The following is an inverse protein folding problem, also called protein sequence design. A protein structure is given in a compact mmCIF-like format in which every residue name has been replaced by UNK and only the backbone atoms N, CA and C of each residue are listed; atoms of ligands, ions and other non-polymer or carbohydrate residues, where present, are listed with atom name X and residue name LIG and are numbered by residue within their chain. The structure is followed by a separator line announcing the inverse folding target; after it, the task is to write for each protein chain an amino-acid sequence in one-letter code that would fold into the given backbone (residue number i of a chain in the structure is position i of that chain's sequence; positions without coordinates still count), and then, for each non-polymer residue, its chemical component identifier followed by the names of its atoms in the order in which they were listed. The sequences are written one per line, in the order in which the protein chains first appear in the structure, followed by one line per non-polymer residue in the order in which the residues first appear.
data_IF_022545781786
#
_entry.id   IF_022545781786
#
_cell.length_a   1.000
_cell.length_b   1.000
_cell.length_c   1.000
_cell.angle_alpha   90.00
_cell.angle_beta   90.00
_cell.angle_gamma   90.00
#
_symmetry.space_group_name_H-M   'P 1'
#
loop_
_entity.id
_entity.type
_entity.pdbx_description
1 polymer ?
#
# COMPACT_ATOMS: atom_id res chain seq x y z
N UNK A 1 21.91 12.14 -2.27
CA UNK A 1 20.88 12.06 -3.16
C UNK A 1 21.24 10.80 -3.74
N UNK A 2 19.60 10.18 -3.61
CA UNK A 2 19.26 8.60 -4.07
C UNK A 2 19.55 8.57 -5.42
N UNK A 3 20.35 7.94 -6.11
CA UNK A 3 20.25 7.20 -7.40
C UNK A 3 18.84 5.91 -7.62
N UNK A 4 18.06 6.59 -8.64
CA UNK A 4 16.56 5.78 -8.63
C UNK A 4 16.73 5.29 -10.20
N UNK A 5 16.01 3.99 -10.31
CA UNK A 5 15.93 3.11 -11.23
C UNK A 5 14.61 3.06 -11.42
N UNK A 6 13.60 2.97 -12.23
CA UNK A 6 11.96 2.57 -12.30
C UNK A 6 12.12 1.77 -13.88
N UNK A 7 11.04 0.42 -13.05
CA UNK A 7 11.26 -0.99 -13.76
C UNK A 7 9.42 -0.73 -13.96
N UNK A 8 8.97 -0.97 -15.44
CA UNK A 8 7.47 -0.96 -15.67
C UNK A 8 7.15 0.31 -16.01
N UNK A 9 6.76 1.10 -17.00
CA UNK A 9 6.54 2.07 -17.45
C UNK A 9 5.01 2.22 -18.26
N UNK A 10 4.22 1.84 -17.35
CA UNK A 10 2.47 2.11 -17.66
C UNK A 10 2.23 3.30 -16.74
N UNK A 11 1.37 3.73 -16.42
CA UNK A 11 0.51 4.50 -16.31
C UNK A 11 1.23 4.83 -14.42
N UNK A 12 1.21 3.88 -13.57
CA UNK A 12 1.80 4.29 -12.71
C UNK A 12 3.37 4.18 -12.61
N UNK A 13 4.11 3.78 -13.33
CA UNK A 13 5.51 3.48 -13.32
C UNK A 13 5.73 5.00 -13.94
N UNK A 14 4.94 6.03 -15.27
CA UNK A 14 5.31 7.21 -15.25
C UNK A 14 5.36 8.51 -14.49
N UNK A 15 4.06 8.02 -13.60
CA UNK A 15 3.96 8.82 -11.95
C UNK A 15 5.18 8.56 -10.96
N UNK A 16 5.63 7.63 -11.18
CA UNK A 16 6.65 7.24 -10.06
C UNK A 16 8.11 7.70 -10.78
N UNK A 17 8.11 7.43 -11.77
CA UNK A 17 9.22 8.37 -12.87
C UNK A 17 9.27 10.16 -12.68
N UNK A 18 8.14 10.44 -13.11
CA UNK A 18 7.84 11.81 -12.68
C UNK A 18 8.02 12.52 -11.59
N UNK A 19 7.89 11.96 -10.43
CA UNK A 19 7.77 12.33 -8.99
C UNK A 19 9.49 12.13 -8.42
N UNK A 20 9.87 11.00 -8.97
CA UNK A 20 11.47 10.46 -8.75
C UNK A 20 12.34 12.08 -9.60
N UNK A 21 11.73 12.33 -10.66
CA UNK A 21 12.45 13.45 -11.14
C UNK A 21 11.72 14.92 -10.71
N UNK A 22 11.27 15.22 -9.37
CA UNK A 22 10.84 16.46 -9.15
C UNK A 22 10.99 16.42 -7.66
N UNK A 23 11.81 15.19 -6.94
CA UNK A 23 12.01 15.12 -5.85
C UNK A 23 13.58 15.20 -5.77
N UNK A 24 13.77 16.82 -4.86
CA UNK A 24 15.33 17.65 -4.56
C UNK A 24 16.42 15.97 -4.20
N UNK A 25 16.05 15.34 -3.58
CA UNK A 25 17.08 14.19 -2.78
C UNK A 25 17.07 12.75 -3.89
N UNK A 26 16.78 13.01 -5.22
CA UNK A 26 16.63 11.41 -6.19
C UNK A 26 17.22 11.91 -6.98
N UNK A 27 17.72 10.94 -8.05
CA UNK A 27 18.71 11.13 -9.49
C UNK A 27 17.80 10.34 -10.22
N UNK A 28 16.99 10.34 -11.08
CA UNK A 28 16.32 8.95 -11.82
C UNK A 28 17.33 9.08 -13.06
N UNK A 29 18.21 8.07 -13.01
CA UNK A 29 19.23 7.62 -14.15
C UNK A 29 18.50 7.03 -14.90
N UNK A 30 17.73 5.66 -15.07
CA UNK A 30 17.38 5.13 -15.83
C UNK A 30 15.36 4.58 -15.73
N UNK A 31 14.87 3.60 -16.30
CA UNK A 31 13.36 3.77 -17.06
C UNK A 31 13.67 2.47 -17.85
N UNK A 32 12.86 1.35 -17.26
CA UNK A 32 13.12 0.37 -17.94
C UNK A 32 11.96 -0.56 -18.04
N UNK A 33 10.89 -0.41 -19.60
CA UNK A 33 10.22 -1.93 -19.85
C UNK A 33 10.57 -2.45 -21.33
N UNK A 34 10.18 -3.96 -20.75
CA UNK A 34 9.97 -4.83 -21.93
C UNK A 34 9.49 -4.56 -23.34
N UNK A 35 8.73 -3.13 -23.40
CA UNK A 35 8.23 -2.94 -24.32
C UNK A 35 9.06 -1.72 -24.71
N UNK A 36 10.55 -1.51 -25.51
CA UNK A 36 10.68 -0.50 -25.85
C UNK A 36 9.99 0.88 -26.18
N UNK A 37 9.17 1.04 -26.71
CA UNK A 37 8.70 2.17 -27.34
C UNK A 37 8.11 3.03 -26.09
N UNK A 38 7.66 2.09 -24.77
CA UNK A 38 7.31 2.68 -23.79
C UNK A 38 8.42 3.09 -22.74
N UNK A 39 9.70 2.31 -23.01
CA UNK A 39 10.90 2.77 -22.34
C UNK A 39 11.59 4.13 -22.82
N UNK A 40 11.59 4.01 -24.41
CA UNK A 40 12.34 5.09 -24.98
C UNK A 40 11.38 6.82 -25.21
N UNK A 41 10.19 6.31 -25.00
CA UNK A 41 8.81 7.82 -24.36
C UNK A 41 9.00 8.15 -23.16
N UNK A 42 9.29 7.08 -22.17
CA UNK A 42 9.52 7.62 -20.68
C UNK A 42 10.99 8.15 -20.50
N UNK A 43 11.96 7.39 -20.96
CA UNK A 43 13.34 8.21 -21.13
C UNK A 43 13.45 9.50 -21.74
N UNK A 44 12.85 9.85 -22.89
CA UNK A 44 12.79 11.03 -23.27
C UNK A 44 11.76 12.03 -22.44
N UNK A 45 10.68 11.57 -21.74
CA UNK A 45 9.72 12.32 -21.16
C UNK A 45 10.48 12.71 -19.67
N UNK A 46 11.30 11.96 -19.20
CA UNK A 46 11.85 12.23 -18.00
C UNK A 46 13.42 12.61 -17.65
N UNK A 47 14.21 12.23 -18.93
CA UNK A 47 15.46 13.17 -18.97
C UNK A 47 16.45 11.61 -18.72
N UNK A 48 16.41 10.41 -18.42
CA UNK A 48 16.59 9.53 -18.09
C UNK A 48 17.07 8.41 -18.94
N UNK A 49 18.22 7.13 -19.03
CA UNK A 49 18.64 6.38 -19.83
C UNK A 49 17.16 5.14 -20.33
N UNK A 50 16.95 4.83 -21.20
CA UNK A 50 16.23 4.21 -21.42
C UNK A 50 16.96 2.46 -21.44
N UNK A 51 16.27 1.53 -21.20
CA UNK A 51 16.75 0.19 -20.80
C UNK A 51 15.40 -1.14 -21.28
N UNK A 52 15.97 -2.01 -21.59
CA UNK A 52 14.74 -3.08 -22.30
C UNK A 52 14.32 -4.13 -21.31
N UNK A 53 15.89 -4.56 -20.28
CA UNK A 53 16.24 -5.06 -19.02
C UNK A 53 16.11 -4.83 -18.16
N UNK A 54 15.90 -5.49 -16.34
CA UNK A 54 16.34 -5.34 -15.68
C UNK A 54 17.71 -5.02 -15.54
N UNK A 55 18.12 -6.08 -15.96
CA UNK A 55 19.98 -6.55 -16.03
C UNK A 55 20.94 -5.97 -16.93
N UNK A 56 20.12 -5.31 -18.23
CA UNK A 56 20.70 -4.30 -18.41
C UNK A 56 21.07 -2.65 -18.23
N UNK A 57 19.45 -2.64 -17.10
CA UNK A 57 19.87 -1.51 -16.55
C UNK A 57 20.84 -1.31 -15.43
N UNK A 58 20.64 -2.59 -14.22
CA UNK A 58 21.30 -2.70 -13.62
C UNK A 58 23.13 -2.60 -13.85
N UNK A 59 23.82 -3.55 -15.18
CA UNK A 59 24.66 -3.49 -15.61
C UNK A 59 25.33 -2.34 -15.89
N UNK A 60 24.72 -1.18 -16.65
CA UNK A 60 25.24 -0.05 -16.81
C UNK A 60 24.81 1.49 -16.25
N UNK A 61 24.08 1.44 -14.95
CA UNK A 61 23.81 2.15 -14.38
C UNK A 61 24.31 1.49 -13.00
N UNK A 62 24.78 2.98 -12.45
CA UNK A 62 25.31 2.63 -10.72
C UNK A 62 23.74 3.43 -9.55
N UNK A 63 22.97 2.49 -9.53
CA UNK A 63 22.24 2.59 -9.32
C UNK A 63 21.75 2.29 -7.12
N UNK A 64 21.04 3.24 -6.42
CA UNK A 64 21.42 3.15 -5.11
C UNK A 64 19.42 2.03 -4.60
N UNK A 65 18.55 2.32 -5.61
CA UNK A 65 17.37 1.76 -5.30
C UNK A 65 16.71 1.60 -6.89
N UNK A 66 15.73 0.76 -6.71
CA UNK A 66 14.41 0.69 -7.82
C UNK A 66 12.92 0.87 -7.71
N UNK A 67 12.20 1.36 -8.24
CA UNK A 67 11.22 0.98 -8.21
C UNK A 67 10.22 0.36 -8.85
N UNK A 68 10.01 -0.79 -8.55
CA UNK A 68 9.30 -1.65 -9.71
C UNK A 68 7.36 -1.35 -9.22
N UNK A 69 7.00 -1.22 -10.69
CA UNK A 69 5.77 -0.61 -11.22
C UNK A 69 4.95 -1.23 -12.22
N UNK A 70 5.68 -2.67 -12.70
CA UNK A 70 5.52 -3.33 -13.51
C UNK A 70 3.62 -4.23 -13.28
N UNK A 71 2.82 -4.55 -13.97
CA UNK A 71 1.71 -5.24 -13.91
C UNK A 71 1.52 -5.85 -12.59
N UNK A 72 0.47 -7.03 -12.44
CA UNK A 72 0.34 -8.01 -11.17
C UNK A 72 -0.43 -8.10 -10.49
N UNK A 73 -1.41 -6.75 -10.52
CA UNK A 73 -2.52 -6.32 -9.51
C UNK A 73 -3.18 -7.72 -9.15
N UNK A 74 -3.26 -8.69 -9.68
CA UNK A 74 -3.97 -9.82 -9.74
C UNK A 74 -3.12 -11.45 -9.18
N UNK A 75 -2.28 -11.45 -10.26
CA UNK A 75 -1.24 -12.63 -10.61
C UNK A 75 -0.24 -12.07 -10.03
N UNK A 76 0.28 -11.18 -9.56
CA UNK A 76 1.69 -10.80 -8.68
C UNK A 76 2.79 -10.72 -9.67
N UNK A 77 2.84 -12.21 -10.33
CA UNK A 77 3.86 -12.55 -10.83
C UNK A 77 5.19 -11.75 -11.60
N UNK A 78 4.57 -10.58 -12.27
CA UNK A 78 4.99 -9.36 -12.43
C UNK A 78 5.72 -8.55 -11.94
N UNK A 79 5.45 -8.68 -10.38
CA UNK A 79 6.23 -8.02 -9.42
C UNK A 79 7.59 -8.97 -8.95
N UNK A 80 7.43 -10.22 -9.32
CA UNK A 80 8.37 -11.27 -8.38
C UNK A 80 9.50 -11.03 -9.24
N UNK A 81 9.50 -11.31 -10.34
CA UNK A 81 10.68 -11.41 -11.41
C UNK A 81 11.51 -10.00 -11.04
N UNK A 82 11.24 -8.77 -11.82
CA UNK A 82 12.19 -7.72 -11.79
C UNK A 82 12.77 -7.36 -10.13
N UNK A 83 11.24 -7.59 -8.94
CA UNK A 83 12.01 -7.46 -7.58
C UNK A 83 13.22 -8.29 -6.88
N UNK A 84 12.92 -9.93 -7.39
CA UNK A 84 13.87 -10.57 -7.04
C UNK A 84 15.41 -10.23 -8.09
N UNK A 85 15.01 -9.72 -9.19
CA UNK A 85 16.69 -9.66 -9.58
C UNK A 85 17.37 -8.09 -9.41
N UNK A 86 16.81 -7.48 -8.79
CA UNK A 86 17.22 -5.81 -8.51
C UNK A 86 17.36 -6.41 -6.73
N UNK A 87 16.85 -7.54 -6.12
CA UNK A 87 17.36 -7.48 -4.73
C UNK A 87 18.90 -8.44 -4.90
N UNK A 88 19.12 -8.76 -5.61
CA UNK A 88 20.40 -10.16 -6.04
C UNK A 88 21.19 -9.34 -6.37
N UNK A 89 21.31 -8.33 -7.33
CA UNK A 89 21.77 -6.94 -7.54
C UNK A 89 22.59 -6.10 -6.70
N UNK A 90 21.43 -6.18 -5.51
CA UNK A 90 22.03 -5.21 -4.00
C UNK A 90 21.48 -4.48 -4.15
N UNK A 91 20.30 -4.20 -4.98
CA UNK A 91 19.51 -2.80 -4.68
C UNK A 91 18.40 -2.40 -3.71
N UNK A 92 18.28 -1.56 -2.99
CA UNK A 92 17.19 -1.05 -2.47
C UNK A 92 15.97 -1.74 -3.29
N UNK A 93 14.33 -1.71 -2.98
CA UNK A 93 13.12 -1.64 -3.94
C UNK A 93 12.35 -1.09 -3.09
N UNK A 94 11.52 -0.42 -3.90
CA UNK A 94 10.09 0.17 -3.46
C UNK A 94 9.08 -0.45 -4.36
N UNK A 95 8.25 -1.49 -4.10
CA UNK A 95 7.40 -1.95 -4.80
C UNK A 95 6.06 -1.94 -5.21
N UNK A 96 5.43 -2.23 -5.97
CA UNK A 96 4.00 -1.56 -6.15
C UNK A 96 3.41 -2.79 -5.53
N UNK A 97 2.04 -2.36 -4.76
CA UNK A 97 0.88 -3.39 -4.73
C UNK A 97 0.03 -3.90 -5.71
N UNK A 98 -0.51 -4.88 -4.69
CA UNK A 98 -0.32 -6.28 -4.03
C UNK A 98 0.90 -6.70 -4.18
N UNK A 99 1.94 -7.05 -2.81
CA UNK A 99 3.68 -7.63 -3.16
C UNK A 99 3.29 -8.57 -4.32
N UNK A 100 2.73 -9.58 -4.33
CA UNK A 100 2.33 -10.68 -4.71
C UNK A 100 0.88 -11.18 -4.53
N UNK A 101 0.45 -11.93 -5.88
CA UNK A 101 -0.79 -12.47 -5.77
C UNK A 101 -0.97 -13.86 -4.54
N UNK A 102 0.72 -14.63 -4.98
CA UNK A 102 0.92 -15.78 -4.11
C UNK A 102 1.54 -15.16 -2.64
N UNK A 103 1.58 -16.21 -1.59
CA UNK A 103 2.08 -16.33 -0.56
C UNK A 103 4.00 -16.74 -0.86
N UNK A 104 3.94 -17.60 -1.55
CA UNK A 104 5.26 -18.02 -1.72
C UNK A 104 6.16 -17.18 -2.18
N UNK A 105 5.98 -16.25 -3.26
CA UNK A 105 6.77 -15.79 -4.19
C UNK A 105 7.34 -14.23 -3.19
N UNK A 106 5.92 -13.93 -2.66
CA UNK A 106 5.89 -12.69 -1.70
C UNK A 106 7.06 -12.78 -0.28
N UNK A 107 7.39 -14.05 0.50
CA UNK A 107 7.81 -14.94 1.22
C UNK A 107 9.42 -14.41 0.95
N UNK A 108 9.33 -15.28 -0.55
CA UNK A 108 11.14 -15.12 -1.66
C UNK A 108 11.21 -13.82 -1.29
N UNK A 109 10.50 -12.89 -1.87
CA UNK A 109 11.51 -11.68 -2.14
C UNK A 109 11.19 -10.75 -0.95
N UNK A 110 10.70 -10.77 0.42
CA UNK A 110 10.80 -10.64 2.06
C UNK A 110 12.13 -11.12 2.69
N UNK A 111 12.19 -12.25 2.31
CA UNK A 111 13.56 -12.96 2.72
C UNK A 111 15.04 -12.37 2.21
N UNK A 112 15.05 -12.78 1.07
CA UNK A 112 16.47 -11.99 0.04
C UNK A 112 16.66 -10.92 0.20
N UNK A 113 15.51 -9.87 0.80
CA UNK A 113 15.74 -8.71 1.26
C UNK A 113 16.21 -8.63 2.61
N UNK A 114 15.78 -9.39 3.29
CA UNK A 114 15.98 -9.39 4.80
C UNK A 114 17.89 -9.89 4.80
N UNK A 115 17.82 -10.92 3.87
CA UNK A 115 19.34 -11.62 4.56
C UNK A 115 20.62 -10.70 3.52
N UNK A 116 20.32 -10.21 2.14
CA UNK A 116 20.58 -8.89 2.05
C UNK A 116 21.08 -8.14 2.84
N UNK A 117 20.12 -7.61 3.38
CA UNK A 117 19.93 -6.09 4.29
C UNK A 117 19.69 -5.34 3.61
N UNK A 118 18.50 -5.53 2.38
CA UNK A 118 17.91 -3.89 1.51
C UNK A 118 16.83 -3.59 2.41
N UNK A 119 16.47 -2.43 2.19
CA UNK A 119 15.33 -1.92 2.35
C UNK A 119 14.25 -2.34 1.50
N UNK A 120 13.14 -2.97 1.79
CA UNK A 120 12.26 -3.07 0.34
C UNK A 120 11.02 -2.91 1.15
N UNK A 121 10.66 -1.92 0.30
CA UNK A 121 8.81 -0.88 0.99
C UNK A 121 8.10 -1.66 -0.04
N UNK A 122 6.80 -1.50 0.53
CA UNK A 122 5.88 -1.46 -0.73
C UNK A 122 5.12 -0.12 -0.85
N UNK A 123 4.46 0.22 -2.04
CA UNK A 123 3.16 1.28 -1.74
C UNK A 123 2.49 1.03 -1.30
N UNK A 124 2.33 0.93 -0.40
CA UNK A 124 1.25 1.45 0.90
C UNK A 124 0.45 2.72 1.16
N UNK A 125 0.40 3.23 0.14
CA UNK A 125 0.48 4.71 -0.08
C UNK A 125 -0.69 5.78 1.00
N UNK A 126 -1.25 5.38 1.14
CA UNK A 126 -2.65 5.77 2.29
C UNK A 126 -2.22 6.10 3.59
N UNK A 127 -1.46 5.28 4.39
CA UNK A 127 -0.81 5.59 5.51
C UNK A 127 0.58 6.74 5.63
N UNK A 128 0.72 7.11 4.47
CA UNK A 128 1.51 8.48 4.48
C UNK A 128 0.39 9.52 4.21
N UNK A 129 -0.23 9.69 4.18
CA UNK A 129 -0.93 10.76 4.87
C UNK A 129 -1.11 11.53 5.55
N UNK A 130 -1.40 12.87 5.35
CA UNK A 130 -1.14 13.47 7.25
C UNK A 130 -2.37 13.95 8.06
N UNK A 131 -3.43 13.00 7.59
CA UNK A 131 -4.73 12.98 8.19
C UNK A 131 -4.35 11.30 9.10
N UNK A 132 -3.50 10.52 8.55
CA UNK A 132 -3.70 9.03 8.73
C UNK A 132 -2.55 8.99 9.92
N UNK A 133 -1.35 10.21 9.93
CA UNK A 133 -0.31 9.99 10.27
C UNK A 133 -0.57 10.55 11.89
N UNK A 134 -1.29 11.98 11.57
CA UNK A 134 -1.90 12.45 12.57
C UNK A 134 -2.80 11.52 13.35
N UNK A 135 -3.69 10.72 12.79
CA UNK A 135 -4.67 9.72 13.59
C UNK A 135 -3.30 8.61 14.31
N UNK A 136 -2.55 8.49 14.08
CA UNK A 136 -1.69 7.42 14.56
C UNK A 136 -0.84 8.33 15.68
N UNK A 137 -0.54 9.54 15.41
CA UNK A 137 0.34 10.14 16.66
C UNK A 137 -0.84 9.75 17.71
N UNK A 138 -2.19 10.69 17.89
CA UNK A 138 -3.23 10.51 18.73
C UNK A 138 -3.00 9.24 19.17
N UNK A 139 -2.87 7.96 18.64
CA UNK A 139 -2.65 6.78 19.10
C UNK A 139 -1.47 6.67 20.22
N UNK A 140 -0.43 6.53 19.60
CA UNK A 140 0.74 6.51 20.01
C UNK A 140 0.96 7.71 20.97
N UNK A 141 0.64 9.20 21.43
CA UNK A 141 0.08 10.26 22.57
C UNK A 141 -0.98 9.30 23.52
N UNK A 142 -1.63 8.40 23.54
CA UNK A 142 -2.41 7.51 24.63
C UNK A 142 -3.28 8.45 24.50
N UNK A 143 -3.81 8.88 23.77
CA UNK A 143 -5.41 9.72 23.62
C UNK A 143 -6.56 9.08 23.37
N UNK A 144 -6.50 7.86 22.38
CA UNK A 144 -7.17 6.48 22.62
C UNK A 144 -7.58 5.28 23.44
N UNK A 145 -6.05 5.32 24.07
CA UNK A 145 -6.09 4.20 25.20
C UNK A 145 -6.16 2.82 24.76
N UNK A 146 -6.77 1.85 25.20
CA UNK A 146 -7.10 0.88 24.85
C UNK A 146 -8.28 0.59 23.76
N UNK A 147 -7.78 -0.71 22.91
CA UNK A 147 -8.86 -0.23 21.59
C UNK A 147 -9.47 -1.38 21.86
N UNK A 148 -11.03 -1.19 21.10
CA UNK A 148 -12.06 -1.39 21.53
C UNK A 148 -12.59 -2.08 20.15
N UNK A 149 -12.80 -1.27 19.19
CA UNK A 149 -12.43 -1.78 17.94
C UNK A 149 -12.32 -1.20 16.59
N UNK A 150 -12.15 -1.50 15.37
CA UNK A 150 -11.72 -0.43 14.25
C UNK A 150 -13.26 -0.77 13.13
N UNK A 151 -13.82 -0.11 12.39
CA UNK A 151 -14.66 0.50 11.29
C UNK A 151 -13.55 0.80 9.86
N UNK A 152 -13.80 0.11 8.55
CA UNK A 152 -13.59 0.39 7.84
C UNK A 152 -14.15 0.24 6.54
N UNK A 153 -13.57 1.21 5.82
CA UNK A 153 -14.63 1.26 4.22
C UNK A 153 -14.26 2.13 3.16
N UNK A 154 -14.18 1.08 2.00
CA UNK A 154 -13.57 1.47 0.79
C UNK A 154 -13.99 1.45 -0.76
N UNK A 155 -14.52 1.99 -1.17
CA UNK A 155 -14.99 1.67 -2.15
C UNK A 155 -15.02 3.03 -3.73
N UNK A 156 -14.84 2.58 -4.74
CA UNK A 156 -14.42 2.70 -5.81
C UNK A 156 -15.46 2.03 -7.01
N UNK A 157 -15.90 2.80 -8.10
CA UNK A 157 -16.31 1.94 -9.37
C UNK A 157 -15.21 1.43 -10.04
N UNK A 158 -15.35 0.32 -9.82
CA UNK A 158 -14.25 -0.47 -11.17
C UNK A 158 -14.96 -1.55 -12.49
N UNK A 159 -15.02 -1.21 -13.52
CA UNK A 159 -15.64 -2.10 -14.43
C UNK A 159 -14.56 -3.01 -14.44
N UNK A 160 -13.44 -3.07 -14.08
CA UNK A 160 -12.39 -4.68 -14.47
C UNK A 160 -12.61 -5.95 -14.32
N UNK A 161 -13.09 -6.77 -14.70
CA UNK A 161 -12.97 -8.57 -14.24
C UNK A 161 -11.76 -9.20 -14.76
N UNK A 162 -11.13 -10.12 -13.53
CA UNK A 162 -10.53 -11.05 -14.20
C UNK A 162 -10.61 -12.43 -12.92
N UNK A 163 -9.99 -12.36 -12.29
CA UNK A 163 -10.66 -13.69 -11.22
C UNK A 163 -11.44 -13.31 -10.61
N UNK A 164 -12.39 -14.18 -10.05
CA UNK A 164 -13.42 -14.26 -8.81
C UNK A 164 -13.28 -13.05 -7.59
N UNK A 165 -11.84 -13.64 -7.39
CA UNK A 165 -11.00 -12.45 -5.99
C UNK A 165 -10.55 -11.18 -6.48
N UNK A 166 -10.89 -10.62 -8.08
CA UNK A 166 -10.13 -9.25 -7.94
C UNK A 166 -10.26 -8.57 -7.04
N UNK A 167 -11.50 -8.16 -6.61
CA UNK A 167 -11.59 -7.10 -6.24
C UNK A 167 -10.86 -7.03 -4.69
N UNK A 168 -11.18 -8.06 -3.90
CA UNK A 168 -10.28 -8.45 -2.79
C UNK A 168 -8.75 -8.20 -2.65
N UNK A 169 -8.31 -8.91 -4.18
CA UNK A 169 -6.46 -8.89 -4.32
C UNK A 169 -6.42 -7.11 -4.34
N UNK A 170 -6.82 -6.74 -5.26
CA UNK A 170 -6.33 -4.94 -5.74
C UNK A 170 -7.09 -3.87 -5.24
N UNK A 171 -8.08 -4.11 -4.05
CA UNK A 171 -8.75 -3.72 -3.67
C UNK A 171 -8.33 -3.03 -1.96
N UNK A 172 -8.10 -4.20 -1.59
CA UNK A 172 -7.87 -4.22 0.21
C UNK A 172 -6.35 -4.91 0.90
N UNK A 173 -5.64 -4.59 -0.20
CA UNK A 173 -4.20 -4.24 0.04
C UNK A 173 -4.31 -3.13 1.22
N UNK A 174 -4.37 -1.65 0.72
CA UNK A 174 -4.41 -0.75 1.45
C UNK A 174 -5.60 -0.36 2.81
N UNK A 175 -6.43 -1.25 2.36
CA UNK A 175 -7.24 -0.83 3.63
C UNK A 175 -6.92 -2.02 4.30
N UNK A 176 -6.18 -3.21 4.53
CA UNK A 176 -6.31 -4.28 5.51
C UNK A 176 -4.62 -3.81 5.89
N UNK A 177 -3.55 -2.84 5.26
CA UNK A 177 -2.61 -2.13 5.45
C UNK A 177 -2.81 -1.16 6.82
N UNK A 178 -4.03 -0.40 6.62
CA UNK A 178 -4.14 0.79 7.75
C UNK A 178 -4.55 0.13 8.77
N UNK A 179 -5.85 -0.78 8.64
CA UNK A 179 -6.49 -1.54 9.63
C UNK A 179 -5.19 -1.93 10.77
N UNK A 180 -3.82 -2.84 10.09
CA UNK A 180 -2.83 -3.26 10.60
C UNK A 180 -1.99 -1.86 11.32
N UNK A 181 -1.85 -0.28 10.55
CA UNK A 181 -0.90 0.34 10.33
C UNK A 181 -1.21 0.74 11.78
N UNK A 182 -3.02 1.00 12.17
CA UNK A 182 -3.49 1.29 13.81
C UNK A 182 -3.35 0.30 14.41
N UNK A 183 -4.31 -0.70 14.48
CA UNK A 183 -4.64 -1.83 15.27
C UNK A 183 -3.76 -2.85 15.87
N UNK A 184 -2.84 -3.11 14.73
CA UNK A 184 -1.84 -3.84 14.87
C UNK A 184 -2.16 -5.36 14.30
N UNK A 185 -1.53 -6.41 14.21
CA UNK A 185 -1.61 -7.60 13.60
C UNK A 185 -3.12 -8.70 13.79
N UNK A 186 -3.65 -8.73 12.54
CA UNK A 186 -5.07 -9.78 12.54
C UNK A 186 -4.53 -10.90 12.60
N UNK A 187 -5.43 -11.48 13.74
CA UNK A 187 -5.35 -12.90 14.38
C UNK A 187 -6.62 -13.92 13.42
N UNK A 188 -7.46 -13.29 13.15
CA UNK A 188 -8.49 -14.21 12.69
C UNK A 188 -9.50 -13.62 11.58
N UNK A 189 -10.00 -13.84 10.34
CA UNK A 189 -11.27 -12.74 9.43
C UNK A 189 -12.34 -14.22 9.55
N UNK A 190 -13.54 -13.59 9.11
CA UNK A 190 -14.61 -14.42 8.57
C UNK A 190 -14.90 -13.03 7.68
N UNK A 191 -14.83 -13.73 6.36
CA UNK A 191 -15.33 -12.61 5.05
C UNK A 191 -16.79 -13.32 4.71
N UNK A 192 -17.46 -12.42 3.69
CA UNK A 192 -18.76 -12.29 3.03
C UNK A 192 -18.30 -12.25 1.93
N UNK A 193 -18.90 -12.17 1.13
CA UNK A 193 -18.60 -11.79 -0.19
C UNK A 193 -20.14 -11.72 -1.41
N UNK A 194 -20.10 -10.81 -2.28
CA UNK A 194 -21.42 -10.60 -2.85
C UNK A 194 -20.81 -10.34 -4.65
N UNK A 195 -21.19 -10.68 -5.61
CA UNK A 195 -21.05 -10.50 -7.12
C UNK A 195 -22.62 -9.43 -7.25
N UNK A 196 -22.39 -8.26 -7.40
CA UNK A 196 -23.28 -6.85 -7.82
C UNK A 196 -23.96 -7.71 -8.98
N UNK A 197 -24.82 -6.67 -9.32
CA UNK A 197 -25.75 -6.85 -10.42
C UNK A 197 -24.56 -6.43 -11.76
N UNK A 198 -24.93 -7.70 -12.53
CA UNK A 198 -24.47 -8.14 -13.73
C UNK A 198 -22.37 -8.37 -13.80
N UNK A 199 -22.09 -8.36 -12.85
CA UNK A 199 -20.68 -9.14 -12.30
C UNK A 199 -20.78 -10.63 -12.09
N UNK A 200 -19.63 -10.78 -12.83
CA UNK A 200 -19.20 -12.20 -12.89
C UNK A 200 -17.97 -12.58 -11.78
N UNK A 201 -17.41 -11.63 -10.86
CA UNK A 201 -16.30 -11.68 -10.15
C UNK A 201 -17.13 -11.02 -8.89
N UNK A 202 -16.41 -11.65 -7.26
CA UNK A 202 -17.25 -11.36 -6.28
C UNK A 202 -16.63 -9.33 -6.13
N UNK A 203 -17.27 -8.58 -6.46
CA UNK A 203 -17.26 -7.42 -6.61
C UNK A 203 -17.78 -6.26 -5.34
N UNK A 204 -18.33 -7.03 -4.15
CA UNK A 204 -18.08 -6.93 -2.54
C UNK A 204 -17.95 -7.67 -1.97
N UNK A 205 -17.42 -7.41 -1.14
CA UNK A 205 -16.41 -8.39 0.36
C UNK A 205 -16.88 -6.99 1.69
N UNK A 206 -17.33 -7.60 2.67
CA UNK A 206 -17.27 -7.62 4.01
C UNK A 206 -16.92 -8.61 4.81
N UNK A 207 -15.53 -7.99 5.79
CA UNK A 207 -14.75 -8.84 6.45
C UNK A 207 -14.99 -8.55 8.16
N UNK A 208 -15.06 -9.36 9.22
CA UNK A 208 -15.16 -9.01 10.51
C UNK A 208 -13.95 -9.84 10.62
N UNK A 209 -13.06 -8.80 12.12
CA UNK A 209 -11.74 -9.66 12.28
C UNK A 209 -11.61 -9.65 13.54
N UNK A 210 -10.79 -10.52 14.33
CA UNK A 210 -10.16 -10.09 15.53
C UNK A 210 -8.39 -9.95 15.22
N UNK A 211 -8.34 -8.99 15.68
CA UNK A 211 -6.90 -8.33 16.18
C UNK A 211 -5.80 -9.05 17.63
N UNK A 212 -4.60 -9.43 17.15
CA UNK A 212 -4.02 -10.35 18.05
C UNK A 212 -4.19 -9.43 19.68
N UNK A 213 -3.99 -8.07 19.83
CA UNK A 213 -4.56 -7.27 20.87
C UNK A 213 -5.73 -7.50 21.50
N UNK A 214 -7.15 -8.14 20.63
CA UNK A 214 -8.10 -8.81 21.32
C UNK A 214 -9.45 -7.45 20.38
N UNK A 215 -8.55 -6.36 19.59
CA UNK A 215 -9.46 -5.39 19.17
C UNK A 215 -10.22 -6.17 18.23
N UNK A 216 -11.68 -5.60 18.15
CA UNK A 216 -12.10 -6.14 16.43
C UNK A 216 -12.13 -5.21 15.24
N UNK A 217 -12.44 -5.73 14.35
CA UNK A 217 -11.91 -5.22 13.17
C UNK A 217 -13.66 -5.52 11.82
N UNK A 218 -13.99 -4.58 11.32
CA UNK A 218 -14.38 -4.64 10.44
C UNK A 218 -14.63 -3.99 8.91
N UNK A 219 -14.74 -4.00 7.99
CA UNK A 219 -14.22 -3.96 6.48
C UNK A 219 -15.13 -4.16 5.69
N UNK A 220 -15.50 -2.93 4.70
CA UNK A 220 -16.46 -3.11 4.13
C UNK A 220 -15.98 -2.18 2.63
N UNK A 221 -15.77 -3.21 1.37
CA UNK A 221 -14.92 -2.83 0.25
C UNK A 221 -16.06 -3.40 -1.12
N UNK A 222 -16.27 -2.36 -2.30
CA UNK A 222 -16.99 -2.23 -3.24
C UNK A 222 -16.38 -1.59 -4.14
N UNK A 223 -16.70 -2.52 -5.56
CA UNK A 223 -16.46 -2.11 -6.60
C UNK A 223 -17.81 -1.71 -7.87
N UNK A 224 -18.51 -1.54 -6.99
CA UNK A 224 -19.86 -1.17 -7.40
C UNK A 224 -20.91 0.23 -7.21
N UNK A 225 -19.47 0.97 -6.13
CA UNK A 225 -20.20 1.97 -6.05
C UNK A 225 -19.32 3.35 -6.90
N UNK A 226 -20.20 3.89 -7.21
CA UNK A 226 -19.82 5.35 -7.61
C UNK A 226 -18.61 5.97 -7.01
N UNK A 227 -17.63 6.68 -7.17
CA UNK A 227 -17.20 7.56 -6.33
C UNK A 227 -17.64 8.47 -5.62
N UNK A 228 -18.19 8.30 -4.38
CA UNK A 228 -19.01 9.04 -3.49
C UNK A 228 -18.04 9.70 -2.30
N UNK A 229 -18.79 10.68 -1.30
CA UNK A 229 -17.72 10.99 0.21
C UNK A 229 -18.12 10.46 1.18
N UNK A 230 -17.63 9.83 2.06
CA UNK A 230 -15.68 9.41 1.59
C UNK A 230 -16.13 7.80 0.57
N UNK A 231 -14.84 8.17 -0.04
CA UNK A 231 -14.43 7.18 -1.01
C UNK A 231 -13.55 5.80 0.50
N UNK A 232 -13.17 6.25 0.68
CA UNK A 232 -12.61 5.65 2.10
C UNK A 232 -12.66 6.60 3.46
N UNK A 233 -13.44 5.81 4.23
CA UNK A 233 -13.57 5.67 5.64
C UNK A 233 -12.75 4.70 6.72
N UNK A 234 -11.57 5.58 7.84
CA UNK A 234 -12.02 4.96 8.63
C UNK A 234 -12.31 4.99 10.06
N UNK A 235 -12.50 4.32 10.97
CA UNK A 235 -13.18 4.91 12.42
C UNK A 235 -12.30 3.76 13.70
N UNK A 236 -11.43 4.75 14.03
CA UNK A 236 -10.94 3.54 15.18
C UNK A 236 -11.30 3.94 17.33
N UNK A 237 -12.04 3.48 17.89
CA UNK A 237 -12.23 3.54 18.97
C UNK A 237 -11.73 2.53 20.42
N UNK A 238 -11.25 3.24 21.21
CA UNK A 238 -10.94 2.96 22.76
C UNK A 238 -11.49 3.63 23.42
N UNK A 239 -11.27 2.98 25.13
CA UNK A 239 -11.25 3.43 26.32
C UNK A 239 -11.45 5.06 26.34
N UNK A 240 -10.75 5.72 26.14
CA UNK A 240 -10.26 7.47 26.04
C UNK A 240 -10.83 8.36 25.15
N UNK A 241 -11.08 7.34 24.06
CA UNK A 241 -12.17 8.25 22.69
C UNK A 241 -11.77 7.50 21.44
N UNK A 242 -11.81 8.30 20.33
CA UNK A 242 -12.15 7.68 19.20
C UNK A 242 -11.77 8.57 18.01
N UNK A 243 -11.72 8.36 16.63
CA UNK A 243 -10.62 9.19 15.98
C UNK A 243 -11.21 8.06 14.54
N UNK A 244 -11.51 9.32 13.47
CA UNK A 244 -12.09 8.94 12.42
C UNK A 244 -11.42 9.77 11.27
N UNK A 245 -11.02 9.09 9.89
CA UNK A 245 -10.06 9.75 8.77
C UNK A 245 -11.16 9.63 8.08
N UNK A 246 -11.61 10.51 7.55
CA UNK A 246 -12.57 10.50 6.54
C UNK A 246 -11.77 10.61 4.76
N UNK A 247 -12.09 10.17 4.03
CA UNK A 247 -12.05 10.58 2.74
C UNK A 247 -10.25 10.57 2.90
N UNK A 248 -9.81 9.20 3.22
CA UNK A 248 -8.11 9.14 3.35
C UNK A 248 -7.56 10.48 3.76
N UNK A 249 -7.30 11.81 3.33
CA UNK A 249 -6.38 12.45 3.84
C UNK A 249 -7.34 14.39 3.98
N UNK A 250 -8.79 14.09 4.05
CA UNK A 250 -9.30 15.09 3.52
C UNK A 250 -10.13 15.59 5.06
N UNK A 251 -9.89 14.59 6.07
CA UNK A 251 -10.27 15.12 7.29
C UNK A 251 -10.19 13.88 8.37
N UNK A 252 -9.06 14.25 9.54
CA UNK A 252 -9.20 13.41 10.64
C UNK A 252 -10.00 14.21 11.58
N UNK A 253 -10.89 13.40 12.78
CA UNK A 253 -11.56 14.15 13.72
C UNK A 253 -11.32 13.05 14.71
N UNK A 254 -10.75 13.48 16.11
CA UNK A 254 -10.85 13.37 17.45
C UNK A 254 -11.50 13.17 18.53
N UNK A 255 -12.22 12.30 18.97
CA UNK A 255 -13.70 12.59 20.28
C UNK A 255 -13.02 12.06 21.55
N UNK A 256 -12.39 12.58 22.18
CA UNK A 256 -11.75 12.46 23.59
C UNK A 256 -13.11 12.06 24.08
N UNK A 257 -12.79 11.02 25.24
CA UNK A 257 -14.04 10.91 26.33
C UNK A 257 -13.98 11.76 27.12
N UNK A 258 -15.02 11.99 27.74
CA UNK A 258 -15.40 12.92 28.59
C UNK A 258 -15.07 14.11 28.21
N UNK A 259 -15.14 14.87 27.18
CA UNK A 259 -14.80 16.16 26.71
C UNK A 259 -16.43 16.64 25.51
N UNK A 260 -16.92 17.95 25.60
CA UNK A 260 -17.75 18.11 24.88
C UNK A 260 -17.58 18.79 23.34
N UNK A 261 -15.46 19.03 23.66
CA UNK A 261 -15.17 19.34 22.20
C UNK A 261 -14.14 18.28 21.59
N UNK A 262 -14.17 18.55 20.32
CA UNK A 262 -13.83 17.25 19.18
C UNK A 262 -12.50 18.34 18.42
N UNK A 263 -11.15 17.54 18.17
CA UNK A 263 -10.09 18.36 17.48
C UNK A 263 -10.95 17.66 15.99
N UNK A 264 -10.44 18.67 14.97
CA UNK A 264 -10.41 18.96 13.75
C UNK A 264 -9.25 19.06 13.12
N UNK A 265 -8.57 17.88 11.79
CA UNK A 265 -7.87 18.51 11.18
C UNK A 265 -8.53 18.39 10.11
N UNK A 266 -8.34 19.13 8.91
CA UNK A 266 -9.03 19.33 7.91
C UNK A 266 -7.74 19.46 6.86
N UNK A 267 -7.68 18.88 5.74
CA UNK A 267 -7.07 19.31 4.75
C UNK A 267 -6.97 20.85 4.29
N UNK A 268 -5.89 21.34 4.20
CA UNK A 268 -5.53 22.77 4.15
C UNK A 268 -5.93 23.63 2.74
N UNK A 269 -6.60 24.35 2.01
CA UNK A 269 -6.36 24.64 0.88
C UNK A 269 -4.87 25.08 0.59
N UNK A 270 -4.31 26.18 0.92
CA UNK A 270 -2.88 26.03 0.83
C UNK A 270 -1.83 25.08 1.62
N UNK A 271 -0.98 24.66 1.05
CA UNK A 271 0.08 23.50 1.40
C UNK A 271 -0.76 22.26 1.81
N UNK A 272 -2.01 22.04 1.17
CA UNK A 272 -2.43 20.59 1.67
C UNK A 272 -1.94 19.75 0.46
N UNK A 273 -2.57 18.26 0.68
CA UNK A 273 -2.59 17.59 -0.46
C UNK A 273 -3.76 18.15 -1.29
N UNK A 274 -3.68 18.18 -2.72
CA UNK A 274 -4.22 18.55 -3.85
C UNK A 274 -5.10 17.86 -4.09
N UNK A 275 -4.90 16.48 -4.14
CA UNK A 275 -5.34 15.46 -5.13
C UNK A 275 -4.68 13.63 -4.96
N UNK A 276 -5.32 12.58 -5.26
CA UNK A 276 -4.50 11.22 -5.13
C UNK A 276 -3.59 11.02 -5.33
N UNK A 277 -2.68 12.21 -5.85
CA UNK A 277 -1.23 11.97 -6.78
C UNK A 277 -0.50 12.26 -5.62
N UNK A 278 -0.66 12.96 -4.42
CA UNK A 278 0.38 13.75 -3.64
C UNK A 278 0.09 12.15 -2.49
N UNK A 279 -0.52 11.18 -2.51
CA UNK A 279 -0.42 10.26 -1.55
C UNK A 279 0.95 9.17 -2.70
N UNK A 280 0.92 9.07 -3.42
CA UNK A 280 1.95 8.37 -4.20
C UNK A 280 3.35 9.28 -3.71
N UNK A 281 3.24 10.65 -3.95
CA UNK A 281 4.67 11.54 -3.89
C UNK A 281 4.74 11.54 -2.26
N UNK A 282 4.39 11.61 -0.84
CA UNK A 282 4.62 11.08 0.28
C UNK A 282 5.34 9.85 -0.16
N UNK A 283 4.77 8.93 -0.10
CA UNK A 283 5.31 7.18 -0.20
C UNK A 283 6.83 7.61 -0.61
N UNK A 284 6.76 8.00 -2.14
CA UNK A 284 8.14 7.84 -2.39
C UNK A 284 8.93 8.60 -1.97
N UNK A 285 8.55 9.68 -2.08
CA UNK A 285 9.90 10.85 -1.10
C UNK A 285 9.89 10.10 0.29
N UNK A 286 8.86 9.27 1.04
CA UNK A 286 9.13 8.62 2.53
C UNK A 286 10.20 7.73 2.44
N UNK A 287 10.16 7.12 1.09
CA UNK A 287 11.57 5.69 1.24
C UNK A 287 12.62 6.59 0.73
N UNK A 288 12.54 7.09 0.16
CA UNK A 288 13.78 8.03 -0.43
C UNK A 288 14.25 8.62 0.79
N UNK A 289 14.11 9.54 1.61
CA UNK A 289 14.02 10.06 3.11
C UNK A 289 15.17 9.06 4.24
N UNK A 290 13.70 7.66 3.89
CA UNK A 290 14.37 6.85 4.61
C UNK A 290 15.96 5.85 4.34
N UNK A 291 15.90 6.14 3.19
CA UNK A 291 17.17 5.51 2.92
C UNK A 291 18.50 6.35 2.79
N UNK A 292 18.14 7.96 2.93
CA UNK A 292 19.19 8.78 3.40
C UNK A 292 19.61 8.92 4.52
N UNK A 293 18.58 8.84 5.54
CA UNK A 293 18.65 8.44 7.09
C UNK A 293 19.30 6.91 7.46
N UNK A 294 19.23 6.70 6.78
CA UNK A 294 20.20 5.18 6.86
C UNK A 294 19.33 4.66 7.69
N UNK A 295 17.57 3.88 7.56
CA UNK A 295 17.36 3.78 7.83
C UNK A 295 17.30 1.79 8.03
N UNK A 296 17.45 0.95 9.20
CA UNK A 296 17.29 -0.37 9.21
C UNK A 296 16.58 -0.57 8.30
N UNK A 297 16.46 -2.12 7.50
CA UNK A 297 15.31 -2.82 6.50
C UNK A 297 14.83 -3.06 7.65
N UNK A 298 14.60 -3.44 8.77
CA UNK A 298 13.40 -3.91 9.76
C UNK A 298 12.56 -2.70 9.98
N UNK A 299 13.12 -1.55 10.19
CA UNK A 299 12.57 -0.33 10.21
C UNK A 299 11.63 0.59 9.30
N UNK A 300 11.57 0.08 7.87
CA UNK A 300 11.52 0.41 6.91
C UNK A 300 9.81 0.80 6.98
N UNK A 301 8.98 1.61 7.38
CA UNK A 301 7.40 2.40 7.14
C UNK A 301 7.03 2.09 6.01
N UNK A 302 6.30 0.80 5.52
CA UNK A 302 5.49 -0.01 4.61
C UNK A 302 6.13 -0.58 4.30
N UNK A 303 7.09 -1.78 4.75
CA UNK A 303 7.61 -2.72 4.41
C UNK A 303 7.16 -3.89 3.27
N UNK A 304 7.97 -4.23 3.17
CA UNK A 304 7.83 -5.93 2.00
C UNK A 304 6.91 -6.48 3.09
N UNK A 305 7.43 -6.81 4.52
CA UNK A 305 6.98 -7.65 5.31
C UNK A 305 5.44 -6.93 5.68
N UNK A 306 5.12 -5.53 5.76
CA UNK A 306 3.79 -5.22 5.78
C UNK A 306 3.18 -5.39 4.72
N UNK A 307 3.62 -5.75 3.63
CA UNK A 307 2.78 -6.03 2.02
C UNK A 307 2.87 -7.62 2.24
N UNK A 308 3.70 -8.46 2.86
CA UNK A 308 3.51 -9.86 2.95
C UNK A 308 2.15 -10.01 3.95
N UNK A 309 2.00 -9.54 5.04
CA UNK A 309 0.96 -9.82 6.26
C UNK A 309 0.00 -9.26 5.44
N UNK A 310 0.09 -8.06 4.82
CA UNK A 310 -1.54 -7.90 4.27
C UNK A 310 -2.14 -8.72 3.64
N UNK A 311 -1.36 -9.84 2.59
CA UNK A 311 -1.50 -10.47 1.33
C UNK A 311 -1.86 -11.98 2.85
N UNK A 312 -1.36 -12.51 3.68
CA UNK A 312 -1.67 -13.19 4.28
C UNK A 312 -3.02 -12.73 4.59
N UNK A 313 -3.70 -11.56 4.96
CA UNK A 313 -4.63 -11.46 5.61
C UNK A 313 -6.04 -11.60 4.43
N UNK A 314 -5.79 -11.43 3.31
CA UNK A 314 -6.14 -11.63 1.87
C UNK A 314 -6.33 -12.99 1.59
N UNK A 315 -5.60 -13.86 1.56
CA UNK A 315 -5.67 -15.20 1.68
C UNK A 315 -6.32 -15.75 2.62
N UNK A 316 -6.08 -15.67 3.71
CA UNK A 316 -7.33 -16.13 5.21
C UNK A 316 -8.92 -15.95 4.30
N UNK A 317 -9.15 -14.26 3.95
CA UNK A 317 -10.07 -13.69 4.11
C UNK A 317 -10.87 -15.12 2.71
N UNK A 318 -10.17 -15.37 1.70
CA UNK A 318 -10.12 -15.79 0.50
C UNK A 318 -10.89 -17.17 0.70
N UNK A 319 -9.79 -17.91 1.74
CA UNK A 319 -10.28 -19.02 2.17
C UNK A 319 -10.90 -19.42 3.08
N UNK A 320 -11.63 -18.16 4.24
CA UNK A 320 -13.25 -18.23 4.80
C UNK A 320 -14.33 -17.80 3.70
N UNK A 321 -14.17 -17.24 2.46
CA UNK A 321 -15.11 -18.09 1.68
C UNK A 321 -15.22 -18.88 1.55
N UNK A 322 -14.47 -19.80 1.17
CA UNK A 322 -14.64 -20.85 0.39
C UNK A 322 -14.46 -22.01 1.39
N UNK A 323 -14.22 -21.84 2.77
CA UNK A 323 -14.80 -22.66 3.89
C UNK A 323 -16.02 -22.39 4.19
N UNK A 324 -16.61 -21.44 4.84
CA UNK A 324 -17.42 -20.60 5.05
C UNK A 324 -17.50 -20.89 6.26
N UNK A 325 -15.81 -20.72 7.01
CA UNK A 325 -15.71 -20.82 8.30
C UNK A 325 -14.76 -19.66 8.74
N UNK A 326 -14.30 -19.38 10.01
CA UNK A 326 -13.22 -18.41 10.57
C UNK A 326 -12.27 -18.82 10.28
N UNK A 327 -11.32 -17.88 9.70
CA UNK A 327 -9.81 -18.35 9.56
C UNK A 327 -9.32 -17.44 10.19
N UNK A 328 -7.76 -18.30 10.63
CA UNK A 328 -6.82 -17.75 11.30
C UNK A 328 -5.78 -17.50 10.38
N UNK A 329 -4.96 -16.10 10.19
CA UNK A 329 -3.90 -16.04 10.06
C UNK A 329 -2.66 -16.51 10.28
N UNK A 330 -1.87 -17.06 9.39
CA UNK A 330 -0.21 -17.51 9.52
C UNK A 330 0.49 -16.50 9.65
N UNK A 331 1.22 -17.05 10.58
CA UNK A 331 2.07 -16.21 11.30
C UNK A 331 3.46 -15.36 10.19
#
# INVERSE_FOLDING_TARGET
MIRVGVIGLGPIGNRHAKIYNELENADLLGVCDVDQARADAAAAAHGARAFYSVKEMVDAVDLDMVSVTTGGQEYGSDHYAPTMEALRAGLHVLGEKPISNEIGPAEEMVTLAREKRLCYGINMNHRFTPAARLAKQWMDDGRVGDLLFMNMSMWIMNPRESSPWFQIKALHPHTVDIMRYYCGEIECVQCFVLKGPGRSIYSTAQFNMRFKNGCLGHLTGSYDIERGHPMERCEVAGVKGRFVVDDMFREATLYPAGEMEKRVYSNPIFGGMGDFEDTFRNRLSRFVDQLEEGVQPEDIDGSGLDGLRAQKVLAAAIESVKTESVVYVED
#
